data_IF_063218171812
#
_entry.id   IF_063218171812
#
_cell.length_a   1.000
_cell.length_b   1.000
_cell.length_c   1.000
_cell.angle_alpha   90.00
_cell.angle_beta   90.00
_cell.angle_gamma   90.00
#
_symmetry.space_group_name_H-M   'P 1'
#
loop_
_entity.id
_entity.type
_entity.pdbx_description
1 polymer ?
#
# COMPACT_ATOMS: atom_id res chain seq x y z
N UNK A 1 41.04 10.23 -53.67
CA UNK A 1 41.41 11.43 -53.42
C UNK A 1 40.88 11.12 -51.80
N UNK A 2 41.76 12.49 -50.46
CA UNK A 2 40.99 12.45 -49.62
C UNK A 2 40.19 13.83 -49.53
N UNK A 3 39.52 13.69 -48.98
CA UNK A 3 38.43 15.36 -49.00
C UNK A 3 39.48 16.55 -47.94
N UNK A 4 38.73 17.69 -48.81
CA UNK A 4 39.29 18.67 -47.50
C UNK A 4 37.75 19.42 -46.98
N UNK A 5 38.30 19.98 -46.10
CA UNK A 5 37.46 21.20 -45.40
C UNK A 5 36.79 22.37 -46.48
N UNK A 6 37.28 23.04 -47.42
CA UNK A 6 37.26 23.85 -48.12
C UNK A 6 36.10 23.12 -49.04
N UNK A 7 36.58 21.58 -50.09
CA UNK A 7 36.09 21.24 -50.75
C UNK A 7 34.52 20.90 -50.07
N UNK A 8 34.25 20.02 -49.10
CA UNK A 8 33.13 20.09 -48.19
C UNK A 8 32.15 20.91 -48.18
N UNK A 9 32.44 22.35 -47.79
CA UNK A 9 32.01 23.70 -47.85
C UNK A 9 31.55 24.08 -48.78
N UNK A 10 32.02 23.93 -50.04
CA UNK A 10 31.52 24.98 -51.50
C UNK A 10 30.85 23.71 -52.37
N UNK A 11 30.81 22.32 -51.59
CA UNK A 11 29.43 21.33 -51.99
C UNK A 11 27.82 21.72 -52.36
N UNK A 12 27.27 22.07 -53.41
CA UNK A 12 26.05 22.46 -53.77
C UNK A 12 25.18 20.88 -53.76
N UNK A 13 24.23 21.13 -53.13
CA UNK A 13 23.46 19.95 -53.32
C UNK A 13 22.84 19.42 -54.66
N UNK A 14 22.50 18.34 -54.93
CA UNK A 14 22.07 18.22 -56.47
C UNK A 14 21.13 17.57 -56.32
N UNK A 15 20.28 17.68 -57.06
CA UNK A 15 18.37 16.50 -57.48
C UNK A 15 18.25 15.39 -56.96
N UNK A 16 19.52 14.63 -56.64
CA UNK A 16 19.57 13.49 -56.51
C UNK A 16 20.83 13.24 -55.37
N UNK A 17 20.51 12.20 -54.16
CA UNK A 17 21.40 11.70 -53.34
C UNK A 17 22.98 11.37 -53.81
N UNK A 18 23.51 12.21 -52.84
CA UNK A 18 25.29 11.42 -53.69
C UNK A 18 26.27 10.92 -52.29
N UNK A 19 27.35 10.29 -53.07
CA UNK A 19 28.24 10.17 -51.78
C UNK A 19 29.62 10.61 -52.22
N UNK A 20 30.73 10.98 -51.40
CA UNK A 20 31.82 11.86 -51.54
C UNK A 20 32.81 10.70 -50.65
N UNK A 21 33.51 9.96 -51.22
CA UNK A 21 34.57 9.18 -50.33
C UNK A 21 35.95 10.07 -49.76
N UNK A 22 36.14 9.37 -48.52
CA UNK A 22 37.04 9.95 -48.07
C UNK A 22 38.43 8.84 -47.98
N UNK A 23 39.10 8.31 -46.77
CA UNK A 23 39.86 7.40 -46.57
C UNK A 23 39.12 6.00 -45.72
N UNK A 24 39.18 4.66 -46.17
CA UNK A 24 39.06 3.65 -45.13
C UNK A 24 37.47 3.69 -44.97
N UNK A 25 37.08 3.79 -46.13
CA UNK A 25 35.32 3.57 -46.04
C UNK A 25 34.68 4.44 -45.47
N UNK A 26 35.34 6.14 -44.68
CA UNK A 26 34.80 7.14 -44.82
C UNK A 26 34.19 7.64 -45.81
N UNK A 27 32.53 8.52 -45.76
CA UNK A 27 31.75 9.05 -46.72
C UNK A 27 31.21 10.33 -46.17
N UNK A 28 31.00 11.14 -47.12
CA UNK A 28 29.94 11.94 -46.62
C UNK A 28 28.91 12.20 -47.69
N UNK A 29 27.63 11.68 -47.15
CA UNK A 29 26.44 11.65 -48.07
C UNK A 29 25.83 13.06 -48.07
N UNK A 30 25.57 13.34 -49.12
CA UNK A 30 24.99 14.78 -49.59
C UNK A 30 23.86 14.45 -49.84
N UNK A 31 21.98 15.31 -49.10
CA UNK A 31 20.94 15.26 -49.88
C UNK A 31 20.75 16.04 -50.63
N UNK A 32 19.78 16.14 -51.06
CA UNK A 32 18.78 17.28 -52.23
C UNK A 32 18.43 18.29 -51.06
N UNK A 33 18.10 18.33 -50.06
CA UNK A 33 17.97 19.10 -48.75
C UNK A 33 19.34 20.30 -48.78
N UNK A 34 20.35 19.84 -48.88
CA UNK A 34 21.48 20.22 -48.70
C UNK A 34 22.03 19.46 -47.39
N UNK A 35 21.35 18.88 -46.35
CA UNK A 35 22.07 18.10 -45.35
C UNK A 35 23.06 17.28 -45.71
N UNK A 36 24.21 17.26 -45.10
CA UNK A 36 25.53 17.05 -45.44
C UNK A 36 26.03 15.52 -43.96
N UNK A 37 25.91 14.02 -44.42
CA UNK A 37 26.24 13.41 -42.80
C UNK A 37 27.28 12.43 -43.35
N UNK A 38 28.31 12.37 -42.10
CA UNK A 38 29.14 11.06 -42.07
C UNK A 38 28.73 9.51 -42.05
N UNK A 39 29.24 9.08 -42.62
CA UNK A 39 28.91 7.64 -42.39
C UNK A 39 30.34 6.76 -42.80
N UNK A 40 30.90 5.73 -42.16
CA UNK A 40 31.80 5.06 -42.14
C UNK A 40 30.84 3.65 -42.81
N UNK A 41 31.52 2.88 -43.98
CA UNK A 41 31.12 1.31 -44.36
C UNK A 41 32.22 0.91 -44.30
N UNK A 42 31.77 -0.55 -43.44
CA UNK A 42 32.62 -1.60 -43.11
C UNK A 42 32.16 -2.92 -42.79
N UNK A 43 33.20 -3.51 -42.66
CA UNK A 43 32.54 -5.33 -43.18
C UNK A 43 32.94 -5.48 -41.24
N UNK A 44 32.20 -6.92 -40.86
CA UNK A 44 32.10 -7.63 -40.16
C UNK A 44 31.22 -9.37 -40.32
N UNK A 45 32.11 -10.32 -39.73
CA UNK A 45 31.26 -11.23 -39.86
C UNK A 45 30.97 -11.63 -41.62
N UNK A 46 31.44 -11.11 -42.36
CA UNK A 46 31.42 -11.11 -43.46
C UNK A 46 30.07 -10.35 -44.31
N UNK A 47 29.35 -9.97 -43.33
CA UNK A 47 28.32 -8.90 -44.21
C UNK A 47 28.96 -7.31 -43.77
N UNK A 48 28.23 -6.59 -44.78
CA UNK A 48 28.92 -4.90 -45.21
C UNK A 48 27.74 -3.98 -43.91
N UNK A 49 28.09 -3.60 -43.54
CA UNK A 49 27.83 -2.68 -42.61
C UNK A 49 27.90 -1.32 -42.69
N UNK A 50 27.28 -0.07 -42.21
CA UNK A 50 27.30 1.38 -42.05
C UNK A 50 26.84 2.14 -41.17
N UNK A 51 28.17 2.94 -40.68
CA UNK A 51 28.07 3.76 -39.19
C UNK A 51 27.58 5.02 -39.25
N UNK A 52 26.65 5.63 -39.24
CA UNK A 52 26.20 7.04 -38.87
C UNK A 52 27.65 7.36 -38.07
N UNK A 53 28.16 8.68 -37.81
CA UNK A 53 29.06 9.83 -36.76
C UNK A 53 28.43 11.12 -36.82
N UNK A 54 27.22 11.70 -37.68
CA UNK A 54 27.05 12.92 -37.72
C UNK A 54 26.54 13.96 -38.70
N UNK A 55 25.88 14.52 -38.86
CA UNK A 55 25.64 16.01 -39.48
C UNK A 55 26.95 17.21 -39.58
N UNK A 56 27.49 17.51 -40.70
CA UNK A 56 28.48 18.08 -41.02
C UNK A 56 27.46 19.83 -40.81
N UNK A 57 28.27 21.22 -40.44
CA UNK A 57 29.21 21.16 -39.41
C UNK A 57 29.69 20.73 -38.15
N UNK A 58 28.69 20.17 -37.41
CA UNK A 58 28.54 19.66 -35.94
C UNK A 58 29.72 18.31 -35.90
N UNK A 59 30.18 17.41 -36.59
CA UNK A 59 31.18 16.95 -36.76
C UNK A 59 32.31 17.13 -38.32
N UNK A 60 33.52 17.42 -37.88
CA UNK A 60 33.89 18.14 -38.76
C UNK A 60 34.54 17.31 -39.54
N UNK A 61 35.28 16.79 -40.46
CA UNK A 61 36.30 16.46 -41.27
C UNK A 61 37.10 15.75 -40.20
N UNK A 62 38.18 16.33 -39.63
CA UNK A 62 39.21 15.95 -38.58
C UNK A 62 38.20 15.25 -37.54
N UNK A 63 37.02 15.00 -36.69
CA UNK A 63 36.21 14.23 -36.06
C UNK A 63 35.97 13.01 -37.00
N UNK A 64 35.36 13.36 -37.66
CA UNK A 64 34.74 12.01 -38.34
C UNK A 64 36.07 10.94 -38.89
N UNK A 65 37.25 11.58 -39.01
CA UNK A 65 38.40 10.98 -39.35
C UNK A 65 38.60 9.95 -37.71
N UNK A 66 38.74 10.80 -37.05
CA UNK A 66 38.88 10.43 -35.52
C UNK A 66 37.85 9.13 -35.03
N UNK A 67 36.89 9.58 -35.17
CA UNK A 67 35.49 8.57 -35.20
C UNK A 67 35.76 7.20 -36.18
N UNK A 68 35.93 7.01 -38.20
CA UNK A 68 36.05 6.14 -38.29
C UNK A 68 37.51 5.07 -37.51
N UNK A 69 38.72 6.19 -37.33
CA UNK A 69 39.90 5.09 -36.62
C UNK A 69 39.30 4.36 -35.22
N UNK A 70 38.87 5.40 -34.20
CA UNK A 70 38.68 4.45 -33.37
C UNK A 70 37.33 3.36 -33.68
N UNK A 71 36.26 3.51 -34.96
CA UNK A 71 35.49 2.73 -35.01
C UNK A 71 36.22 1.28 -36.01
N UNK A 72 37.14 1.73 -36.78
CA UNK A 72 38.16 0.45 -36.99
C UNK A 72 39.03 -0.06 -36.16
N UNK A 73 39.32 0.41 -35.37
CA UNK A 73 40.07 -0.36 -33.93
C UNK A 73 39.20 -1.05 -33.67
N UNK A 74 37.78 -0.74 -33.51
CA UNK A 74 37.08 -1.98 -32.58
C UNK A 74 36.31 -3.04 -33.45
N UNK A 75 36.49 -3.09 -34.71
CA UNK A 75 36.26 -3.98 -36.00
C UNK A 75 37.25 -4.67 -36.04
N UNK A 76 38.72 -4.30 -36.02
CA UNK A 76 39.92 -5.64 -35.79
C UNK A 76 39.83 -6.04 -34.42
N UNK A 77 39.45 -5.27 -33.27
CA UNK A 77 39.04 -6.83 -32.08
C UNK A 77 37.80 -7.20 -32.04
N UNK A 78 37.63 -7.15 -33.29
CA UNK A 78 35.89 -8.24 -33.54
C UNK A 78 34.45 -7.66 -32.84
N UNK A 79 35.15 -6.67 -32.30
CA UNK A 79 33.32 -5.75 -31.98
C UNK A 79 33.14 -4.81 -33.10
N UNK A 80 31.67 -5.07 -33.13
CA UNK A 80 30.38 -4.30 -33.54
C UNK A 80 30.43 -2.60 -33.61
N UNK A 81 30.90 -1.94 -34.09
CA UNK A 81 30.83 -0.73 -32.98
C UNK A 81 29.36 -0.12 -33.79
N UNK A 82 28.43 -0.44 -33.99
CA UNK A 82 27.10 -0.10 -34.74
C UNK A 82 26.30 -0.41 -33.07
N UNK A 83 26.67 -1.96 -32.60
CA UNK A 83 26.39 -2.19 -31.70
C UNK A 83 26.30 -1.41 -30.68
N UNK A 84 27.81 -1.49 -30.06
CA UNK A 84 28.18 -0.57 -29.39
C UNK A 84 27.43 0.47 -29.41
N UNK A 85 26.94 1.62 -30.57
CA UNK A 85 26.46 2.99 -30.27
C UNK A 85 24.92 2.72 -29.97
N UNK A 86 24.47 1.44 -30.56
CA UNK A 86 22.61 1.62 -30.19
C UNK A 86 22.98 1.43 -28.49
N UNK A 87 23.82 0.33 -28.17
CA UNK A 87 24.11 0.08 -26.73
C UNK A 87 24.05 1.88 -25.88
N UNK A 88 24.44 2.57 -26.09
CA UNK A 88 25.00 3.74 -25.98
C UNK A 88 23.76 4.34 -25.98
N UNK A 89 23.47 4.59 -27.25
CA UNK A 89 21.66 5.40 -27.41
C UNK A 89 20.61 4.64 -26.24
N UNK A 90 20.76 3.69 -26.68
CA UNK A 90 19.82 3.10 -25.07
C UNK A 90 19.99 3.10 -24.13
N UNK A 91 21.28 3.03 -23.45
CA UNK A 91 21.88 3.70 -22.29
C UNK A 91 21.43 4.98 -22.09
N UNK A 92 21.90 6.25 -23.22
CA UNK A 92 21.15 7.28 -22.92
C UNK A 92 19.70 8.02 -22.63
N UNK A 93 18.73 7.23 -23.67
CA UNK A 93 17.36 6.98 -23.44
C UNK A 93 16.84 6.33 -22.14
N UNK A 94 17.08 5.46 -21.37
CA UNK A 94 17.24 4.81 -20.09
C UNK A 94 18.09 5.64 -18.66
N UNK A 95 17.96 6.90 -18.92
CA UNK A 95 18.31 7.42 -17.94
C UNK A 95 17.37 8.09 -16.87
N UNK A 96 16.60 7.03 -16.41
CA UNK A 96 15.59 7.23 -15.56
C UNK A 96 16.39 7.21 -13.76
N UNK A 97 15.77 8.11 -13.29
CA UNK A 97 16.49 8.34 -11.75
C UNK A 97 15.42 7.19 -11.08
N UNK A 98 15.69 7.43 -9.59
CA UNK A 98 15.09 5.90 -8.92
C UNK A 98 13.87 6.41 -8.50
N UNK A 99 13.52 8.01 -8.67
CA UNK A 99 12.43 8.91 -8.11
C UNK A 99 11.63 8.55 -8.99
N UNK A 100 11.82 8.79 -10.67
CA UNK A 100 10.91 8.62 -12.02
C UNK A 100 10.45 7.58 -12.18
N UNK A 101 11.25 6.02 -11.86
CA UNK A 101 10.87 4.74 -11.63
C UNK A 101 9.68 4.48 -10.22
N UNK A 102 10.34 4.79 -9.62
CA UNK A 102 9.50 5.23 -8.24
C UNK A 102 7.84 5.35 -8.14
N UNK A 103 7.45 6.94 -8.98
CA UNK A 103 6.89 7.33 -8.99
C UNK A 103 6.04 6.51 -10.25
N UNK A 104 6.37 5.81 -11.25
CA UNK A 104 5.83 5.18 -12.62
C UNK A 104 5.73 3.85 -11.98
N UNK A 105 6.26 3.39 -11.03
CA UNK A 105 5.48 1.87 -10.27
C UNK A 105 4.71 2.67 -9.50
N UNK A 106 4.69 3.32 -8.80
CA UNK A 106 3.46 3.90 -7.72
C UNK A 106 2.05 4.23 -8.85
N UNK A 107 2.20 4.49 -9.64
CA UNK A 107 1.29 5.53 -10.95
C UNK A 107 0.32 4.09 -11.15
N UNK A 108 1.54 2.45 -11.75
CA UNK A 108 1.26 1.40 -12.06
C UNK A 108 0.81 0.73 -10.67
N UNK A 109 0.54 0.74 -9.93
CA UNK A 109 0.32 -0.04 -8.54
C UNK A 109 -1.25 0.16 -8.04
N UNK A 110 -2.32 -0.38 -9.05
CA UNK A 110 -3.80 0.62 -8.76
C UNK A 110 -4.34 -0.76 -7.83
N UNK A 111 -3.79 -1.52 -7.15
CA UNK A 111 -4.12 -2.49 -6.21
C UNK A 111 -4.83 -1.82 -4.65
N UNK A 112 -3.90 -0.64 -4.72
CA UNK A 112 -4.20 -0.14 -3.32
C UNK A 112 -5.38 1.25 -2.67
N UNK A 113 -5.83 1.19 -1.86
CA UNK A 113 -6.75 2.02 -1.71
C UNK A 113 -5.82 3.95 -1.64
N UNK A 114 -6.56 5.10 -2.27
CA UNK A 114 -6.04 5.75 -2.42
C UNK A 114 -4.97 6.78 -1.49
N UNK A 115 -5.24 5.92 0.08
CA UNK A 115 -5.26 6.82 0.97
C UNK A 115 -3.48 5.96 1.12
N UNK A 116 -3.76 4.43 1.08
CA UNK A 116 -2.22 3.87 1.06
C UNK A 116 -1.51 4.12 0.50
N UNK A 117 -1.54 4.89 -1.15
CA UNK A 117 -1.05 5.33 -1.99
C UNK A 117 -0.15 6.18 -1.71
N UNK A 118 -1.14 7.41 -1.64
CA UNK A 118 -0.34 8.72 -0.50
C UNK A 118 0.48 8.57 0.66
N UNK A 119 0.22 7.20 1.60
CA UNK A 119 1.32 6.64 2.91
C UNK A 119 2.26 6.36 1.91
N UNK A 120 2.58 5.66 0.92
CA UNK A 120 3.66 4.96 -0.14
C UNK A 120 4.09 6.10 -0.26
N UNK A 121 3.97 7.23 -1.00
CA UNK A 121 4.42 8.26 -1.60
C UNK A 121 5.14 9.24 -0.55
N UNK A 122 4.69 9.52 0.45
CA UNK A 122 4.79 10.18 1.29
C UNK A 122 5.84 9.21 2.25
N UNK A 123 6.22 8.02 2.82
CA UNK A 123 7.33 7.44 2.84
C UNK A 123 8.00 7.31 1.90
N UNK A 124 8.36 7.34 0.69
CA UNK A 124 9.13 7.07 -0.30
C UNK A 124 10.03 8.92 -0.36
N UNK A 125 9.43 9.76 -0.23
CA UNK A 125 9.19 11.12 -0.33
C UNK A 125 10.38 11.48 1.00
N UNK A 126 9.77 10.88 2.19
CA UNK A 126 10.70 11.17 3.76
C UNK A 126 11.49 10.75 3.98
N UNK A 127 12.01 9.14 3.14
CA UNK A 127 13.27 8.26 3.92
C UNK A 127 14.24 7.46 2.66
N UNK A 128 13.17 7.75 1.17
CA UNK A 128 14.52 7.36 0.13
C UNK A 128 14.80 8.41 -0.79
N UNK A 129 14.23 9.23 -1.31
CA UNK A 129 13.80 10.47 -2.21
C UNK A 129 15.63 11.45 -1.95
N UNK A 130 15.97 11.53 -0.83
CA UNK A 130 16.86 12.56 -0.29
C UNK A 130 18.13 11.50 -0.70
N UNK A 131 18.60 10.84 -0.51
CA UNK A 131 19.62 9.80 -0.82
C UNK A 131 19.68 8.47 -2.15
N UNK A 132 18.33 8.64 -2.59
CA UNK A 132 18.50 7.94 -3.91
C UNK A 132 17.99 8.43 -5.06
N UNK A 133 16.38 9.54 -4.92
CA UNK A 133 15.88 10.13 -5.55
C UNK A 133 16.14 10.23 -6.81
N UNK A 134 17.77 11.05 -6.95
CA UNK A 134 18.09 11.53 -8.27
C UNK A 134 19.48 11.18 -8.75
N UNK A 135 19.76 9.63 -8.07
CA UNK A 135 20.54 8.52 -8.40
C UNK A 135 20.03 7.86 -9.94
N UNK A 136 20.73 7.81 -10.84
CA UNK A 136 20.15 6.71 -11.96
C UNK A 136 20.17 5.55 -11.82
N UNK A 137 18.89 5.20 -11.78
CA UNK A 137 18.32 3.29 -11.86
C UNK A 137 19.49 2.61 -11.66
N UNK A 138 20.08 2.49 -13.04
CA UNK A 138 21.44 1.57 -13.41
C UNK A 138 22.55 1.93 -12.42
N UNK A 139 22.82 2.53 -11.73
CA UNK A 139 24.13 2.95 -10.84
C UNK A 139 23.51 2.48 -9.42
N UNK A 140 22.26 2.36 -8.95
CA UNK A 140 21.75 2.01 -7.66
C UNK A 140 22.47 0.47 -7.02
N UNK A 141 23.13 0.19 -6.33
CA UNK A 141 23.76 -1.12 -5.93
C UNK A 141 23.22 -1.66 -4.39
N UNK A 142 23.21 -2.62 -3.97
CA UNK A 142 22.69 -3.13 -3.11
C UNK A 142 23.25 -2.39 -1.87
N UNK A 143 24.52 -1.76 -1.78
CA UNK A 143 25.22 -1.30 -0.46
C UNK A 143 24.61 0.40 -0.74
N UNK A 144 24.09 0.87 -2.00
CA UNK A 144 23.45 2.26 -1.29
C UNK A 144 21.86 1.90 -0.80
N UNK A 145 21.19 1.18 -1.31
CA UNK A 145 19.95 0.66 -0.73
C UNK A 145 20.07 0.01 0.97
N UNK A 146 21.43 -0.78 1.12
CA UNK A 146 21.75 -1.01 2.71
C UNK A 146 21.84 0.04 3.61
N UNK A 147 22.45 1.10 3.02
CA UNK A 147 22.84 2.35 3.73
C UNK A 147 21.59 2.98 3.73
N UNK A 148 20.93 3.58 2.88
CA UNK A 148 19.80 4.58 3.16
C UNK A 148 18.54 3.72 4.10
N UNK A 149 18.03 2.49 4.02
CA UNK A 149 17.16 1.79 4.63
C UNK A 149 17.89 1.39 6.46
N UNK A 150 19.67 1.38 6.65
CA UNK A 150 19.84 1.20 8.13
C UNK A 150 19.78 2.76 8.39
N UNK A 151 19.47 3.71 8.12
CA UNK A 151 19.24 5.00 8.40
C UNK A 151 17.78 5.14 9.28
N UNK A 152 16.91 4.54 8.66
CA UNK A 152 15.82 4.30 8.80
C UNK A 152 15.39 3.35 10.22
N UNK A 153 16.10 2.34 10.00
CA UNK A 153 16.05 1.48 10.98
C UNK A 153 17.11 1.74 12.41
N UNK A 154 18.50 2.31 12.53
CA UNK A 154 18.74 3.24 13.40
C UNK A 154 18.03 4.10 14.16
N UNK A 155 16.92 4.51 13.56
CA UNK A 155 16.08 5.85 13.90
C UNK A 155 15.06 4.63 15.44
N UNK A 156 14.84 3.80 15.01
CA UNK A 156 13.68 2.68 15.58
C UNK A 156 12.88 2.18 15.10
N UNK A 157 12.72 3.09 13.47
CA UNK A 157 11.51 2.69 12.92
C UNK A 157 11.73 0.91 11.89
N UNK A 158 11.45 0.07 12.89
CA UNK A 158 11.33 -0.84 12.04
C UNK A 158 10.70 -1.91 11.59
N UNK A 159 9.25 -1.37 11.58
CA UNK A 159 8.38 -1.65 11.08
C UNK A 159 8.12 -0.99 9.20
N UNK A 160 8.33 0.65 9.36
CA UNK A 160 8.94 1.80 8.20
C UNK A 160 9.83 1.03 7.51
N UNK A 161 11.04 0.32 8.30
CA UNK A 161 11.93 -0.26 7.46
C UNK A 161 11.82 -1.60 6.76
N UNK A 162 11.10 -2.35 7.49
CA UNK A 162 10.76 -3.48 6.51
C UNK A 162 9.71 -3.06 5.47
N UNK A 163 8.66 -2.19 5.39
CA UNK A 163 7.75 -1.84 4.53
C UNK A 163 8.78 -0.99 3.26
N UNK A 164 9.54 -0.03 3.75
CA UNK A 164 10.60 0.78 2.92
C UNK A 164 11.46 -0.94 1.89
N UNK A 165 11.63 -1.51 2.34
CA UNK A 165 12.68 -2.84 2.18
C UNK A 165 11.74 -3.20 0.83
N UNK A 166 10.22 -3.49 1.56
CA UNK A 166 9.51 -4.29 0.37
C UNK A 166 9.16 -3.54 -0.99
N UNK A 167 8.93 -2.29 -0.66
CA UNK A 167 8.46 -1.17 -1.71
C UNK A 167 9.52 -0.80 -2.84
N UNK A 168 10.87 -0.57 -2.30
CA UNK A 168 12.44 -1.13 -2.83
C UNK A 168 12.62 -2.21 -3.61
N UNK A 169 12.20 -3.38 -2.82
CA UNK A 169 12.15 -4.63 -3.86
C UNK A 169 11.19 -4.41 -4.83
N UNK A 170 10.26 -4.25 -4.97
CA UNK A 170 9.12 -4.06 -6.03
C UNK A 170 9.67 -2.89 -7.08
N UNK A 171 10.04 -1.89 -6.90
CA UNK A 171 10.24 -0.73 -7.46
C UNK A 171 11.55 -1.41 -8.02
N UNK A 172 12.70 -1.99 -8.01
CA UNK A 172 13.70 -2.55 -8.72
C UNK A 172 12.88 -3.87 -9.70
N UNK A 173 12.15 -4.65 -9.19
CA UNK A 173 11.41 -5.72 -9.87
C UNK A 173 10.94 -5.24 -10.95
N UNK A 174 10.10 -3.78 -10.81
CA UNK A 174 9.18 -3.19 -12.16
C UNK A 174 10.36 -2.65 -12.78
N UNK A 175 11.82 -2.06 -12.45
CA UNK A 175 12.58 -1.59 -13.31
C UNK A 175 13.17 -2.58 -14.07
N UNK A 176 13.45 -4.10 -13.65
CA UNK A 176 13.83 -5.39 -14.26
C UNK A 176 13.17 -5.04 -15.40
N UNK A 177 11.83 -5.38 -15.26
CA UNK A 177 10.52 -5.66 -15.97
C UNK A 177 10.35 -4.96 -17.16
N UNK A 178 10.86 -3.39 -16.50
CA UNK A 178 10.51 -2.46 -17.94
C UNK A 178 11.98 -2.30 -18.63
N UNK A 179 12.86 -3.09 -18.47
CA UNK A 179 14.63 -3.35 -19.03
C UNK A 179 15.46 -2.08 -18.82
N UNK A 180 15.00 -1.06 -17.37
CA UNK A 180 15.99 0.14 -17.27
C UNK A 180 16.93 -0.81 -16.34
N UNK A 181 17.03 -2.01 -15.93
CA UNK A 181 18.04 -2.71 -14.87
C UNK A 181 18.25 -4.04 -15.38
N UNK A 182 19.20 -4.61 -15.44
CA UNK A 182 19.67 -6.26 -15.68
C UNK A 182 18.89 -7.40 -14.89
N UNK A 183 19.09 -7.15 -13.64
CA UNK A 183 19.07 -7.42 -12.20
C UNK A 183 18.46 -6.81 -10.86
N UNK A 184 18.10 -7.21 -10.09
CA UNK A 184 17.19 -6.69 -8.88
C UNK A 184 18.30 -6.39 -7.69
N UNK A 185 18.81 -5.50 -7.33
CA UNK A 185 19.87 -5.44 -6.21
C UNK A 185 18.90 -5.29 -4.94
N UNK A 186 18.34 -5.45 -4.93
CA UNK A 186 17.17 -5.38 -3.75
C UNK A 186 17.23 -6.91 -3.24
N UNK A 187 17.03 -7.63 -3.91
CA UNK A 187 17.23 -9.08 -3.29
C UNK A 187 18.29 -10.03 -2.21
N UNK A 188 18.99 -9.21 -2.24
CA UNK A 188 20.16 -9.50 -1.01
C UNK A 188 19.92 -8.52 -0.23
N UNK A 189 18.62 -8.43 0.22
CA UNK A 189 18.58 -7.54 1.51
C UNK A 189 17.39 -8.32 2.11
N UNK A 190 17.15 -9.31 2.35
CA UNK A 190 16.20 -10.57 3.02
C UNK A 190 17.62 -10.75 4.08
N UNK A 191 16.91 -10.53 5.31
CA UNK A 191 17.52 -11.40 6.36
C UNK A 191 18.24 -9.88 7.32
N UNK A 192 19.01 -9.01 5.95
CA UNK A 192 19.46 -7.98 6.79
C UNK A 192 19.55 -6.60 7.79
N UNK A 193 17.93 -7.02 8.19
CA UNK A 193 17.22 -5.72 8.46
C UNK A 193 16.48 -6.66 10.35
N UNK A 194 16.49 -5.99 10.96
CA UNK A 194 16.01 -6.33 12.00
C UNK A 194 14.33 -6.46 12.24
N UNK A 195 13.64 -7.64 12.27
CA UNK A 195 12.29 -7.95 11.97
C UNK A 195 11.77 -6.85 13.38
N UNK A 196 10.16 -6.19 12.42
CA UNK A 196 9.80 -5.78 13.42
C UNK A 196 9.04 -7.01 14.77
N UNK A 197 9.11 -6.25 15.97
CA UNK A 197 8.52 -7.49 16.96
C UNK A 197 6.64 -7.43 16.40
N UNK A 198 6.57 -8.82 16.97
CA UNK A 198 4.65 -8.69 16.43
C UNK A 198 4.29 -8.02 17.67
N UNK A 199 3.70 -6.67 17.35
CA UNK A 199 2.94 -6.34 18.18
C UNK A 199 1.54 -6.72 18.29
N UNK A 200 0.53 -7.19 19.12
CA UNK A 200 -0.62 -7.45 19.42
C UNK A 200 -1.47 -6.31 19.63
N UNK A 201 -2.49 -6.11 19.78
CA UNK A 201 -3.04 -4.71 19.46
C UNK A 201 -3.46 -4.93 21.44
N UNK A 202 -3.37 -4.05 22.14
CA UNK A 202 -3.01 -4.45 23.63
C UNK A 202 -4.71 -4.79 23.70
N UNK A 203 -5.17 -5.70 25.38
CA UNK A 203 -6.17 -6.10 25.33
C UNK A 203 -5.97 -5.68 26.91
N UNK A 204 -7.48 -5.71 27.79
CA UNK A 204 -7.40 -5.90 29.24
C UNK A 204 -7.40 -7.69 29.11
N UNK A 205 -6.67 -8.32 30.31
CA UNK A 205 -7.34 -9.62 30.85
C UNK A 205 -9.15 -9.22 31.02
N UNK A 206 -9.83 -10.47 31.11
CA UNK A 206 -11.01 -10.48 31.54
C UNK A 206 -11.37 -10.14 32.45
N UNK A 207 -10.58 -10.18 33.59
CA UNK A 207 -10.77 -9.85 34.82
C UNK A 207 -10.95 -8.15 35.14
N UNK A 208 -10.27 -7.90 34.14
CA UNK A 208 -10.29 -6.19 34.62
C UNK A 208 -11.72 -5.69 33.64
N UNK A 209 -12.35 -6.67 33.44
CA UNK A 209 -14.60 -6.10 32.41
C UNK A 209 -14.68 -5.37 33.66
N UNK A 210 -15.12 -6.03 35.25
CA UNK A 210 -15.67 -4.71 35.55
C UNK A 210 -15.11 -3.53 36.23
N UNK A 211 -13.75 -3.27 35.69
CA UNK A 211 -13.31 -1.73 36.00
C UNK A 211 -13.64 -0.86 34.60
N UNK A 212 -13.47 -2.15 33.48
CA UNK A 212 -12.94 -1.07 32.26
C UNK A 212 -15.16 -0.95 31.83
N UNK A 213 -16.06 -1.71 32.58
CA UNK A 213 -17.63 -1.38 32.16
C UNK A 213 -17.66 -0.31 33.34
N UNK A 214 -17.31 -0.24 34.59
CA UNK A 214 -17.62 0.87 35.69
C UNK A 214 -16.76 2.37 35.25
N UNK A 215 -15.42 2.14 34.68
CA UNK A 215 -15.05 3.40 33.99
C UNK A 215 -15.72 4.51 32.73
N UNK A 216 -16.41 2.93 31.49
CA UNK A 216 -16.98 3.28 30.64
C UNK A 216 -18.72 4.11 30.74
N UNK A 217 -19.07 3.78 32.26
CA UNK A 217 -20.60 3.88 32.94
C UNK A 217 -19.79 5.63 32.92
N UNK A 218 -19.35 5.59 33.42
CA UNK A 218 -18.57 6.83 34.27
C UNK A 218 -18.16 8.07 33.35
N UNK A 219 -17.96 7.67 32.40
CA UNK A 219 -17.17 8.43 31.14
C UNK A 219 -17.70 9.84 31.23
N UNK A 220 -17.28 11.07 31.64
CA UNK A 220 -17.43 12.48 31.55
C UNK A 220 -17.20 12.84 30.32
N UNK A 221 -17.01 12.92 29.34
CA UNK A 221 -16.70 12.88 27.80
C UNK A 221 -18.61 13.23 27.42
N UNK A 222 -18.31 13.34 26.49
CA UNK A 222 -19.42 13.39 24.99
C UNK A 222 -20.49 12.12 25.15
N UNK A 223 -21.39 12.19 25.35
CA UNK A 223 -22.47 11.12 25.37
C UNK A 223 -22.18 10.37 24.58
N UNK A 224 -22.46 10.63 23.01
CA UNK A 224 -22.32 9.94 22.05
C UNK A 224 -21.02 9.18 21.84
N UNK A 225 -19.90 9.51 22.62
CA UNK A 225 -18.48 9.00 22.50
C UNK A 225 -18.91 7.87 23.78
N UNK A 226 -19.56 7.80 24.60
CA UNK A 226 -19.77 6.91 25.50
C UNK A 226 -20.28 5.94 25.12
N UNK A 227 -21.58 6.28 24.18
CA UNK A 227 -22.48 5.29 23.63
C UNK A 227 -21.88 4.71 22.62
N UNK A 228 -20.88 4.93 21.56
CA UNK A 228 -19.52 4.36 21.01
C UNK A 228 -18.79 3.71 21.81
N UNK A 229 -17.73 3.93 22.81
CA UNK A 229 -17.58 2.73 23.60
C UNK A 229 -18.14 1.65 23.84
N UNK A 230 -19.28 1.91 24.40
CA UNK A 230 -20.01 0.46 24.75
C UNK A 230 -20.92 -0.41 23.28
N UNK A 231 -21.00 0.29 22.41
CA UNK A 231 -20.99 -0.23 20.99
C UNK A 231 -19.93 -0.99 20.54
N UNK A 232 -18.68 -0.49 20.68
CA UNK A 232 -17.82 -0.96 19.99
C UNK A 232 -17.18 -2.05 20.93
N UNK A 233 -17.54 -2.16 22.26
CA UNK A 233 -17.54 -3.58 22.98
C UNK A 233 -18.31 -4.32 22.75
N UNK A 234 -19.73 -4.22 22.59
CA UNK A 234 -21.00 -5.04 22.32
C UNK A 234 -20.77 -5.38 20.98
N UNK A 235 -20.38 -5.32 20.10
CA UNK A 235 -20.55 -5.07 18.53
C UNK A 235 -19.01 -6.18 18.09
N UNK A 236 -18.04 -5.57 18.79
CA UNK A 236 -16.52 -5.97 18.58
C UNK A 236 -15.96 -6.29 16.76
N UNK A 237 -16.84 -4.96 16.31
CA UNK A 237 -16.27 -4.97 15.15
C UNK A 237 -14.82 -3.67 14.76
N UNK A 238 -14.41 -4.00 13.66
CA UNK A 238 -13.38 -2.62 13.56
C UNK A 238 -14.28 -1.51 13.56
N UNK A 239 -12.91 -0.99 14.05
CA UNK A 239 -13.35 0.92 14.26
C UNK A 239 -13.92 1.33 13.17
N UNK A 240 -13.38 1.61 12.07
CA UNK A 240 -13.67 1.86 10.44
C UNK A 240 -14.95 1.88 10.55
N UNK A 241 -15.87 0.49 10.36
CA UNK A 241 -16.82 0.01 10.68
C UNK A 241 -18.22 0.83 11.66
N UNK A 242 -17.76 0.48 12.30
CA UNK A 242 -18.60 1.38 13.37
C UNK A 242 -18.48 2.64 13.31
N UNK A 243 -17.48 3.61 12.67
CA UNK A 243 -16.91 5.03 12.79
C UNK A 243 -17.64 5.48 11.95
N UNK A 244 -17.99 4.58 10.57
CA UNK A 244 -18.51 5.58 9.11
C UNK A 244 -20.50 5.04 9.34
N UNK A 245 -20.69 3.90 10.36
CA UNK A 245 -22.05 3.65 10.35
C UNK A 245 -23.01 4.48 10.19
N UNK A 246 -23.85 4.29 9.57
CA UNK A 246 -25.42 4.98 8.97
C UNK A 246 -26.55 4.16 9.79
N UNK A 247 -27.44 5.24 10.26
CA UNK A 247 -28.71 4.85 10.60
C UNK A 247 -29.37 4.20 9.23
N UNK A 248 -29.15 4.15 8.02
CA UNK A 248 -30.02 3.37 6.40
C UNK A 248 -29.55 1.74 6.79
N UNK A 249 -27.74 1.28 7.97
CA UNK A 249 -27.48 0.32 7.63
C UNK A 249 -28.61 -0.58 8.83
N UNK A 250 -29.02 0.16 9.92
CA UNK A 250 -29.74 -0.88 10.82
C UNK A 250 -31.00 -0.98 10.59
N UNK A 251 -31.45 -2.42 10.35
CA UNK A 251 -32.89 -2.84 10.70
C UNK A 251 -33.43 -3.27 11.64
N UNK A 252 -34.11 -2.31 12.10
CA UNK A 252 -34.51 -2.69 13.61
C UNK A 252 -35.65 -3.85 13.59
N UNK A 253 -36.58 -4.34 12.30
CA UNK A 253 -37.44 -5.36 12.65
C UNK A 253 -36.81 -6.22 12.46
N UNK A 254 -35.50 -6.46 11.78
CA UNK A 254 -34.93 -8.18 11.89
C UNK A 254 -33.52 -7.66 13.04
N UNK A 255 -33.41 -6.78 13.87
CA UNK A 255 -32.81 -6.79 14.68
C UNK A 255 -31.33 -7.08 14.58
N UNK A 256 -30.92 -6.11 13.22
CA UNK A 256 -29.77 -6.63 12.55
C UNK A 256 -28.78 -4.93 12.01
N UNK A 257 -27.90 -5.06 12.33
CA UNK A 257 -27.17 -4.24 11.58
C UNK A 257 -25.92 -4.59 9.98
N UNK A 258 -26.43 -4.03 9.54
CA UNK A 258 -26.19 -4.41 7.62
C UNK A 258 -25.05 -4.05 7.46
N UNK A 259 -23.84 -4.33 7.28
CA UNK A 259 -22.67 -3.35 7.32
C UNK A 259 -22.26 -3.82 5.69
N UNK A 260 -22.39 -2.96 4.53
CA UNK A 260 -22.77 -2.80 3.33
C UNK A 260 -20.77 -2.79 2.46
N UNK A 261 -20.28 -4.22 1.65
CA UNK A 261 -18.76 -3.85 1.31
C UNK A 261 -18.24 -2.82 0.78
N UNK A 262 -19.38 -1.65 0.52
CA UNK A 262 -18.89 -0.28 -0.15
C UNK A 262 -20.18 0.86 0.30
N UNK A 263 -19.54 1.61 0.92
CA UNK A 263 -21.06 2.79 0.98
C UNK A 263 -20.58 3.76 0.01
N UNK A 264 -22.11 4.80 -0.50
CA UNK A 264 -22.06 5.61 -1.44
C UNK A 264 -20.80 6.76 -0.29
N UNK A 265 -20.02 7.13 -1.48
CA UNK A 265 -19.08 8.41 -1.20
C UNK A 265 -19.75 9.59 -0.83
N UNK A 266 -19.49 10.25 0.38
CA UNK A 266 -20.43 11.34 0.62
C UNK A 266 -19.19 12.68 0.47
N UNK A 267 -19.44 13.75 -0.25
CA UNK A 267 -18.80 14.77 -0.37
C UNK A 267 -18.45 15.33 0.79
N UNK A 268 -17.08 15.93 0.63
CA UNK A 268 -16.11 16.47 1.86
C UNK A 268 -15.63 15.47 2.91
N UNK A 269 -16.30 13.92 3.07
CA UNK A 269 -16.19 13.15 3.48
C UNK A 269 -14.91 12.35 3.54
N UNK A 270 -13.93 12.32 3.59
CA UNK A 270 -12.93 11.44 3.21
C UNK A 270 -13.00 10.05 3.46
N UNK A 271 -13.05 9.44 2.53
CA UNK A 271 -13.10 7.76 3.23
C UNK A 271 -14.53 7.04 3.40
N UNK A 272 -15.55 8.07 3.50
CA UNK A 272 -16.84 7.59 3.56
C UNK A 272 -17.54 6.41 2.79
N UNK A 273 -16.50 6.66 1.47
CA UNK A 273 -17.22 5.40 0.82
C UNK A 273 -16.64 3.46 1.63
N UNK A 274 -16.07 3.61 2.72
CA UNK A 274 -15.34 2.66 2.94
C UNK A 274 -17.07 1.63 3.85
N UNK A 275 -16.69 0.60 3.17
CA UNK A 275 -17.72 -0.97 4.09
C UNK A 275 -16.62 -1.45 4.54
N UNK A 276 -17.14 -2.76 4.72
CA UNK A 276 -16.29 -3.54 5.16
C UNK A 276 -14.67 -4.09 4.73
N UNK A 277 -13.64 -4.19 5.40
CA UNK A 277 -12.50 -4.14 5.12
C UNK A 277 -12.27 -5.11 4.31
N UNK A 278 -12.97 -6.33 4.22
CA UNK A 278 -12.83 -7.36 3.46
C UNK A 278 -13.91 -7.29 2.13
N UNK A 279 -14.72 -6.38 1.66
CA UNK A 279 -15.36 -6.00 0.68
C UNK A 279 -16.63 -7.40 0.23
N UNK A 280 -17.04 -7.45 1.58
CA UNK A 280 -18.07 -8.42 1.55
C UNK A 280 -19.20 -8.19 2.94
N UNK A 281 -20.26 -8.28 2.33
CA UNK A 281 -21.32 -7.77 3.63
C UNK A 281 -20.76 -8.47 4.89
N UNK A 282 -21.19 -7.32 5.51
CA UNK A 282 -21.29 -8.03 7.33
C UNK A 282 -22.24 -7.78 7.82
N UNK A 283 -23.33 -8.89 8.19
CA UNK A 283 -24.27 -8.45 8.93
C UNK A 283 -23.77 -8.48 10.24
N UNK A 284 -24.29 -8.17 11.34
CA UNK A 284 -24.00 -7.62 12.92
C UNK A 284 -25.64 -8.23 13.82
N UNK A 285 -25.89 -9.30 14.22
CA UNK A 285 -26.78 -9.20 15.37
C UNK A 285 -26.81 -8.30 16.51
N UNK A 286 -28.04 -8.08 16.43
CA UNK A 286 -28.00 -6.44 17.58
C UNK A 286 -29.11 -7.14 18.92
N UNK A 287 -27.66 -7.67 19.98
CA UNK A 287 -28.65 -7.79 21.58
C UNK A 287 -29.54 -6.51 21.84
N UNK A 288 -30.62 -6.91 22.95
CA UNK A 288 -30.85 -6.46 23.47
C UNK A 288 -30.89 -4.88 24.27
N UNK A 289 -29.28 -4.97 24.53
CA UNK A 289 -28.26 -4.08 25.31
C UNK A 289 -28.09 -2.58 24.41
N UNK A 290 -27.55 -3.91 23.19
CA UNK A 290 -27.02 -2.65 21.37
C UNK A 290 -28.20 -2.09 20.89
N UNK A 291 -29.42 -2.74 21.12
CA UNK A 291 -30.11 -1.75 20.55
C UNK A 291 -31.36 -0.43 20.93
N UNK A 292 -30.97 -1.30 22.87
CA UNK A 292 -31.50 -0.11 24.13
C UNK A 292 -30.62 1.30 23.72
N UNK A 293 -28.93 1.19 23.26
CA UNK A 293 -28.13 2.05 23.46
C UNK A 293 -27.78 3.18 21.71
N UNK A 294 -28.85 2.18 21.03
CA UNK A 294 -28.67 2.60 19.33
C UNK A 294 -30.13 3.66 19.96
N UNK A 295 -31.16 2.85 20.31
CA UNK A 295 -32.07 4.14 20.79
C UNK A 295 -32.26 5.24 21.28
N UNK A 296 -31.11 5.63 22.54
CA UNK A 296 -30.83 6.25 23.17
C UNK A 296 -29.91 7.31 22.16
N UNK A 297 -28.78 6.53 21.29
CA UNK A 297 -27.90 7.13 19.98
C UNK A 297 -28.89 7.92 19.01
N UNK A 298 -29.78 7.62 18.62
CA UNK A 298 -31.15 7.90 17.39
C UNK A 298 -31.75 9.04 18.33
N UNK A 299 -32.04 9.75 19.27
CA UNK A 299 -32.41 10.77 19.80
C UNK A 299 -31.55 11.74 19.99
N UNK A 300 -30.47 10.91 19.88
CA UNK A 300 -29.04 12.28 19.97
C UNK A 300 -29.00 12.72 18.50
N UNK A 301 -28.62 11.89 17.81
CA UNK A 301 -28.38 11.63 16.19
C UNK A 301 -28.91 11.36 14.67
N UNK A 302 -30.40 10.48 15.01
CA UNK A 302 -31.15 9.78 14.16
C UNK A 302 -31.73 10.76 13.16
N UNK A 303 -31.30 12.01 13.27
CA UNK A 303 -31.95 13.23 11.87
C UNK A 303 -30.69 13.71 11.18
N UNK A 304 -29.58 12.94 11.37
CA UNK A 304 -28.12 12.99 10.90
C UNK A 304 -27.57 11.49 9.79
N UNK A 305 -26.90 11.75 9.14
CA UNK A 305 -26.53 10.47 8.42
C UNK A 305 -25.63 9.32 8.90
N UNK A 306 -24.99 9.94 9.91
CA UNK A 306 -23.94 8.52 10.61
C UNK A 306 -24.61 8.55 12.16
N UNK A 307 -24.73 7.36 12.57
CA UNK A 307 -24.59 7.19 14.20
C UNK A 307 -23.80 7.94 14.95
N UNK A 308 -23.06 8.00 14.34
CA UNK A 308 -21.67 8.77 15.26
C UNK A 308 -21.13 9.87 14.28
N UNK A 309 -21.74 10.69 14.30
CA UNK A 309 -21.52 12.01 14.12
C UNK A 309 -19.92 12.80 14.70
N UNK A 310 -19.13 13.75 14.07
CA UNK A 310 -18.12 14.13 14.86
C UNK A 310 -18.67 15.44 15.62
N UNK A 311 -17.90 15.88 16.15
CA UNK A 311 -18.08 16.70 17.38
C UNK A 311 -18.81 18.06 16.85
N UNK A 312 -17.35 18.40 16.12
CA UNK A 312 -17.44 19.83 15.56
C UNK A 312 -17.97 20.44 13.90
N UNK A 313 -18.19 19.24 13.06
CA UNK A 313 -19.16 19.02 11.92
C UNK A 313 -19.81 17.97 12.25
N UNK A 314 -20.93 18.06 12.03
CA UNK A 314 -21.71 16.62 11.69
C UNK A 314 -21.89 16.36 10.67
N UNK A 315 -21.91 16.76 9.77
CA UNK A 315 -22.47 16.20 8.69
C UNK A 315 -20.68 14.95 8.26
N UNK A 316 -19.70 15.12 9.05
CA UNK A 316 -18.63 13.74 9.28
C UNK A 316 -18.81 12.97 9.79
N UNK A 317 -18.46 11.88 10.38
CA UNK A 317 -18.01 10.84 10.76
C UNK A 317 -17.41 10.92 12.41
N UNK A 318 -17.13 10.94 13.36
CA UNK A 318 -15.93 10.68 14.28
C UNK A 318 -15.29 10.42 14.07
N UNK A 319 -13.76 10.81 15.02
CA UNK A 319 -12.69 10.61 14.25
C UNK A 319 -12.39 9.63 14.61
N UNK A 320 -11.37 8.58 14.15
CA UNK A 320 -10.41 7.44 14.47
C UNK A 320 -10.34 7.26 15.54
N UNK A 321 -9.71 8.41 16.54
CA UNK A 321 -8.97 7.94 17.38
C UNK A 321 -10.15 8.22 18.93
N UNK A 322 -11.15 8.55 18.24
CA UNK A 322 -12.19 9.05 19.54
C UNK A 322 -12.39 8.31 20.43
N UNK A 323 -12.37 6.46 20.31
CA UNK A 323 -12.20 5.87 21.33
C UNK A 323 -11.09 5.71 21.93
N UNK A 324 -9.86 5.69 21.45
CA UNK A 324 -8.59 5.69 21.73
C UNK A 324 -8.45 6.44 23.15
N UNK A 325 -9.00 8.07 22.54
CA UNK A 325 -8.79 9.35 23.12
C UNK A 325 -9.79 8.77 24.84
N UNK A 326 -11.06 8.40 24.40
CA UNK A 326 -11.84 8.31 25.32
C UNK A 326 -11.45 7.19 26.63
N UNK A 327 -10.36 5.72 26.22
CA UNK A 327 -9.70 5.31 26.76
C UNK A 327 -8.41 5.84 27.71
N UNK A 328 -7.44 6.88 26.61
CA UNK A 328 -6.96 7.69 27.40
C UNK A 328 -7.36 8.19 28.95
N UNK A 329 -8.45 9.40 28.31
CA UNK A 329 -9.36 10.23 29.94
C UNK A 329 -9.64 9.18 30.63
N UNK A 330 -10.06 8.14 30.36
CA UNK A 330 -10.16 7.08 31.41
C UNK A 330 -9.25 6.45 32.22
N UNK A 331 -8.16 6.88 31.82
CA UNK A 331 -6.42 6.56 32.38
C UNK A 331 -5.77 5.45 31.63
N UNK A 332 -6.44 4.54 30.54
CA UNK A 332 -5.88 3.42 30.41
C UNK A 332 -4.44 4.82 29.05
N UNK A 333 -3.73 2.96 29.27
CA UNK A 333 -2.32 3.42 28.30
C UNK A 333 -2.71 2.51 26.92
N UNK A 334 -3.14 3.46 25.94
CA UNK A 334 -3.61 3.25 24.73
C UNK A 334 -2.66 1.98 24.07
N UNK A 335 -1.24 2.00 24.04
CA UNK A 335 -0.21 1.36 23.40
C UNK A 335 0.29 -0.45 24.13
N UNK A 336 -0.23 0.00 25.91
CA UNK A 336 -0.11 -0.95 26.55
C UNK A 336 -0.51 -1.85 27.07
N UNK A 337 -2.03 -1.38 27.40
CA UNK A 337 -3.01 -1.98 28.69
C UNK A 337 -4.42 -2.30 27.31
N UNK A 338 -4.74 -1.57 26.85
CA UNK A 338 -6.36 -1.32 25.83
C UNK A 338 -6.44 -0.60 25.29
N UNK A 339 -6.59 -0.62 23.71
CA UNK A 339 -7.26 -0.26 22.57
C UNK A 339 -8.22 -0.66 22.27
N UNK A 340 -9.48 0.56 21.38
CA UNK A 340 -10.27 -0.06 20.73
C UNK A 340 -10.58 -1.17 20.12
N UNK A 341 -9.40 -1.65 19.45
CA UNK A 341 -9.66 -3.22 18.64
C UNK A 341 -9.13 -3.93 19.74
N UNK A 342 -8.37 -3.74 20.80
CA UNK A 342 -8.50 -4.78 21.94
C UNK A 342 -9.78 -5.59 22.49
N UNK A 343 -10.83 -4.69 22.23
CA UNK A 343 -12.35 -5.35 22.53
C UNK A 343 -12.56 -6.38 21.81
N UNK A 344 -11.86 -6.36 20.66
CA UNK A 344 -12.43 -7.70 19.96
C UNK A 344 -11.60 -8.48 19.94
N UNK A 345 -10.17 -8.70 20.99
CA UNK A 345 -9.60 -9.81 21.45
C UNK A 345 -10.46 -10.14 22.87
N UNK A 346 -10.53 -9.46 22.97
CA UNK A 346 -11.63 -9.70 24.85
C UNK A 346 -12.11 -10.62 24.25
N UNK A 347 -13.97 -10.19 23.55
CA UNK A 347 -14.67 -10.81 23.03
C UNK A 347 -14.87 -12.18 22.63
N UNK A 348 -13.48 -12.62 22.19
CA UNK A 348 -12.90 -13.91 21.06
C UNK A 348 -12.31 -14.48 21.89
N UNK A 349 -11.81 -14.14 22.94
CA UNK A 349 -11.44 -14.90 23.92
C UNK A 349 -12.52 -15.38 24.89
N UNK A 350 -13.46 -14.41 25.27
CA UNK A 350 -14.56 -14.82 26.48
C UNK A 350 -15.42 -15.57 25.23
N UNK A 351 -15.83 -15.84 24.70
CA UNK A 351 -16.46 -16.38 23.26
C UNK A 351 -16.01 -17.73 23.08
N UNK A 352 -14.87 -17.96 23.13
CA UNK A 352 -14.00 -19.41 23.14
C UNK A 352 -13.57 -20.09 24.50
N UNK A 353 -13.69 -19.13 25.46
CA UNK A 353 -13.50 -19.70 26.94
C UNK A 353 -14.96 -20.48 27.17
N UNK A 354 -15.82 -19.62 27.03
CA UNK A 354 -17.36 -20.12 27.15
C UNK A 354 -17.55 -21.66 27.13
N UNK A 355 -16.88 -22.29 25.79
CA UNK A 355 -17.48 -23.11 25.03
C UNK A 355 -18.79 -23.77 24.22
N UNK A 356 -19.27 -22.37 24.20
CA UNK A 356 -21.19 -22.85 23.67
C UNK A 356 -20.85 -22.57 22.10
N UNK A 357 -19.76 -21.86 21.45
CA UNK A 357 -20.17 -20.96 20.28
C UNK A 357 -18.78 -21.92 19.01
N UNK A 358 -19.12 -22.38 17.91
CA UNK A 358 -18.34 -22.77 16.92
C UNK A 358 -17.13 -21.68 16.74
N UNK A 359 -15.85 -21.85 16.05
CA UNK A 359 -14.81 -21.36 16.25
C UNK A 359 -15.76 -20.60 14.66
N UNK A 360 -15.92 -21.30 14.15
CA UNK A 360 -16.58 -20.73 12.83
C UNK A 360 -17.90 -19.06 12.69
N UNK A 361 -18.52 -19.46 13.81
CA UNK A 361 -19.41 -18.37 14.34
C UNK A 361 -18.79 -17.39 14.61
N UNK A 362 -18.39 -17.33 15.88
CA UNK A 362 -16.81 -16.28 16.21
C UNK A 362 -16.33 -15.73 15.12
N UNK A 363 -15.60 -16.13 14.39
CA UNK A 363 -14.58 -16.02 12.94
C UNK A 363 -15.56 -14.82 12.21
N UNK A 364 -16.87 -15.55 11.96
CA UNK A 364 -17.74 -14.58 10.86
C UNK A 364 -17.95 -13.51 11.56
N UNK A 365 -18.48 -12.99 12.58
CA UNK A 365 -18.62 -12.12 14.07
C UNK A 365 -17.38 -11.31 13.72
N UNK A 366 -16.40 -11.72 13.65
CA UNK A 366 -15.04 -10.95 13.64
C UNK A 366 -14.86 -10.65 11.96
N UNK A 367 -15.58 -11.12 11.28
CA UNK A 367 -15.21 -10.87 9.76
C UNK A 367 -14.09 -11.29 9.13
N UNK A 368 -13.74 -12.13 9.45
CA UNK A 368 -12.34 -12.92 9.67
C UNK A 368 -12.57 -13.51 8.26
N UNK A 369 -11.74 -13.73 7.11
CA UNK A 369 -11.93 -14.41 5.90
C UNK A 369 -10.81 -16.01 6.53
N UNK A 370 -11.79 -17.17 5.90
CA UNK A 370 -11.35 -18.07 6.42
C UNK A 370 -10.14 -18.19 5.13
N UNK A 371 -8.92 -18.95 5.76
CA UNK A 371 -7.33 -18.68 5.57
C UNK A 371 -7.05 -19.65 4.44
N UNK A 372 -7.88 -20.89 4.46
CA UNK A 372 -7.87 -22.11 3.79
C UNK A 372 -8.81 -22.08 2.92
N UNK A 373 -8.13 -22.28 1.62
CA UNK A 373 -8.55 -21.61 0.54
C UNK A 373 -9.51 -22.55 -0.57
N UNK A 374 -9.34 -24.32 0.58
CA UNK A 374 -10.09 -25.26 0.44
C UNK A 374 -11.50 -25.04 1.35
N UNK A 375 -11.58 -24.86 2.34
CA UNK A 375 -12.83 -24.16 2.78
C UNK A 375 -13.37 -23.31 2.99
N UNK A 376 -12.56 -22.46 2.22
CA UNK A 376 -13.22 -20.78 1.80
C UNK A 376 -14.10 -21.13 0.52
N UNK A 377 -13.70 -22.24 -0.64
CA UNK A 377 -14.66 -22.68 -1.81
C UNK A 377 -15.90 -23.19 -0.91
N UNK A 378 -15.87 -24.17 -0.19
CA UNK A 378 -17.08 -24.94 0.63
C UNK A 378 -18.27 -23.75 1.36
N UNK A 379 -17.77 -22.75 1.90
CA UNK A 379 -18.09 -22.43 3.45
C UNK A 379 -18.53 -20.97 3.19
N UNK A 380 -18.35 -20.11 2.16
CA UNK A 380 -17.95 -18.55 1.63
C UNK A 380 -19.39 -18.19 1.78
N UNK A 381 -20.75 -19.00 1.60
CA UNK A 381 -21.85 -18.10 1.75
C UNK A 381 -22.71 -18.21 3.45
N UNK A 382 -21.68 -19.43 4.33
CA UNK A 382 -22.97 -19.87 5.72
C UNK A 382 -22.50 -18.56 6.55
N UNK A 383 -23.21 -17.76 7.00
CA UNK A 383 -23.51 -16.56 7.83
C UNK A 383 -23.77 -17.29 9.08
N UNK A 384 -23.82 -18.28 9.48
CA UNK A 384 -24.15 -18.54 11.01
C UNK A 384 -25.02 -17.64 12.07
N UNK A 385 -26.28 -17.37 11.38
CA UNK A 385 -26.83 -16.16 11.39
C UNK A 385 -27.64 -16.38 13.18
N UNK A 386 -28.48 -17.31 13.17
CA UNK A 386 -28.65 -17.45 14.53
C UNK A 386 -28.27 -18.20 15.43
N UNK A 387 -27.23 -18.88 15.08
CA UNK A 387 -26.00 -19.32 16.39
C UNK A 387 -25.05 -18.06 16.56
N UNK A 388 -25.36 -16.84 15.66
CA UNK A 388 -24.54 -15.35 16.09
C UNK A 388 -25.51 -14.80 16.71
N UNK A 389 -26.73 -14.45 16.58
CA UNK A 389 -27.82 -14.15 16.92
C UNK A 389 -28.00 -14.52 18.91
N UNK A 390 -27.81 -15.36 18.89
CA UNK A 390 -27.75 -16.29 20.42
C UNK A 390 -26.25 -16.01 20.71
N UNK A 391 -25.52 -16.12 20.15
CA UNK A 391 -23.80 -15.21 20.56
C UNK A 391 -23.71 -13.90 21.15
N UNK A 392 -24.33 -13.59 20.32
CA UNK A 392 -24.65 -11.73 20.52
C UNK A 392 -25.22 -11.64 21.49
N UNK A 393 -25.97 -12.07 22.22
CA UNK A 393 -27.43 -11.74 23.26
C UNK A 393 -26.38 -12.48 24.46
N UNK A 394 -25.49 -13.20 24.31
CA UNK A 394 -24.82 -14.04 25.27
C UNK A 394 -23.74 -13.21 25.72
N UNK A 395 -23.09 -12.65 24.72
CA UNK A 395 -21.89 -11.66 25.25
C UNK A 395 -22.37 -10.67 25.58
N UNK A 396 -23.46 -9.96 25.59
CA UNK A 396 -24.00 -8.78 25.87
C UNK A 396 -24.51 -9.14 27.47
N UNK A 397 -25.36 -9.67 27.60
CA UNK A 397 -25.60 -10.64 29.01
C UNK A 397 -24.17 -10.77 29.57
N UNK A 398 -23.33 -11.53 29.64
CA UNK A 398 -21.85 -11.95 30.22
C UNK A 398 -21.47 -10.38 30.56
N UNK A 399 -21.71 -9.18 29.48
CA UNK A 399 -20.95 -8.46 30.08
C UNK A 399 -21.61 -7.57 31.13
N UNK A 400 -22.97 -7.37 31.19
CA UNK A 400 -24.19 -7.01 32.01
C UNK A 400 -23.84 -7.53 33.53
N UNK A 401 -23.28 -9.19 33.79
CA UNK A 401 -23.45 -9.82 34.73
C UNK A 401 -22.06 -9.60 35.19
N UNK A 402 -20.97 -8.74 34.33
CA UNK A 402 -19.49 -8.76 35.05
C UNK A 402 -19.50 -6.89 35.39
N UNK A 403 -20.36 -6.02 35.33
CA UNK A 403 -20.70 -4.77 35.55
C UNK A 403 -20.40 -4.86 37.48
N UNK A 404 -20.48 -5.21 38.05
CA UNK A 404 -20.24 -5.64 39.96
C UNK A 404 -19.20 -6.17 40.17
N UNK A 405 -19.02 -7.78 39.42
CA UNK A 405 -17.57 -8.56 39.67
C UNK A 405 -17.67 -9.23 38.94
N UNK A 406 -16.33 -10.04 38.56
CA UNK A 406 -15.74 -10.39 37.32
C UNK A 406 -16.36 -11.87 37.38
N UNK A 407 -16.80 -12.53 36.64
CA UNK A 407 -17.30 -13.86 36.82
C UNK A 407 -16.97 -14.41 35.07
N UNK A 408 -15.98 -15.90 35.21
CA UNK A 408 -15.36 -16.09 33.89
C UNK A 408 -16.31 -16.60 33.08
N UNK A 409 -15.84 -16.69 31.69
CA UNK A 409 -16.60 -17.26 30.69
C UNK A 409 -17.29 -18.53 31.39
N UNK A 410 -16.47 -19.50 31.26
CA UNK A 410 -16.96 -21.08 31.86
C UNK A 410 -17.52 -20.86 32.58
N UNK A 411 -17.54 -20.83 33.53
CA UNK A 411 -18.70 -20.53 35.01
C UNK A 411 -19.62 -19.84 34.13
N UNK A 412 -19.89 -18.74 33.80
CA UNK A 412 -21.22 -18.28 32.69
C UNK A 412 -21.63 -19.03 32.34
N UNK A 413 -21.10 -19.84 31.12
CA UNK A 413 -21.82 -20.67 30.58
C UNK A 413 -22.20 -21.96 31.45
N UNK A 414 -21.86 -22.11 32.48
CA UNK A 414 -21.79 -23.25 33.47
C UNK A 414 -23.71 -23.22 33.77
N UNK A 415 -23.75 -21.77 34.35
CA UNK A 415 -25.11 -21.49 34.71
C UNK A 415 -26.42 -21.57 34.12
N UNK A 416 -26.21 -20.99 32.52
CA UNK A 416 -26.93 -21.21 31.68
C UNK A 416 -27.28 -22.36 30.92
N UNK A 417 -26.16 -23.61 31.42
CA UNK A 417 -26.54 -24.99 30.87
C UNK A 417 -27.20 -25.72 31.91
N UNK A 418 -27.41 -25.09 33.46
CA UNK A 418 -28.11 -25.11 34.80
C UNK A 418 -29.51 -25.18 34.21
N UNK A 419 -29.89 -24.00 34.22
CA UNK A 419 -31.11 -23.18 33.73
C UNK A 419 -31.65 -23.44 32.88
N UNK A 420 -31.30 -24.06 31.83
CA UNK A 420 -31.62 -24.91 30.64
C UNK A 420 -32.50 -26.24 30.43
#
# INVERSE_FOLDING_TARGET
>A
MSLTDTAIRNLRPTDKTFKLGDSSGLYLLIKPNGSKLWYMKYRIDGKEKKLAFGPYPDVSLLKARQFRDAARSKVREGADPAVDKKIAQQKKKNRQTFRQIAMNWHADHRRCSAHYATTIQRRLERYMFSDLGDKYIHQIVTKDLLFTLRKVENKGFLEITAMLKNYVTEIMRYAVKKQFIKSNPALDLDGEFTPPGTQHYPALPLEKLPELLSRTDNYSGRLLTRYALKLSLLFFVRSSELRFARWSETDWRQKLWIIPEEREQLENVLFSHRGTKMKTQHIVPLSVQAIAILKQTEALSGHLTFIFPGEYDQDKCMSDNTINKALRVMGYHTKKEVCGHGFRAMACSALSESRLWSKQAIEKQMSHQERNSVGAAYIHKAEYLEERISMMQWWADYLDVNIERYLSPYQYAGHEREAS
#
